data_IF_294825487220
#
_entry.id   IF_294825487220
#
_cell.length_a   1.000
_cell.length_b   1.000
_cell.length_c   1.000
_cell.angle_alpha   90.00
_cell.angle_beta   90.00
_cell.angle_gamma   90.00
#
_symmetry.space_group_name_H-M   'P 1'
#
loop_
_entity.id
_entity.type
_entity.pdbx_description
1 polymer ?
#
# COMPACT_ATOMS: atom_id res chain seq x y z
N UNK A 1 2.21 -4.30 -37.02
CA UNK A 1 2.17 -5.65 -36.15
C UNK A 1 2.90 -6.51 -36.48
N UNK A 2 4.49 -6.02 -36.33
CA UNK A 2 5.39 -7.65 -36.63
C UNK A 2 5.84 -7.83 -35.74
N UNK A 3 6.07 -9.26 -35.07
CA UNK A 3 6.37 -9.82 -33.91
C UNK A 3 5.54 -9.92 -32.63
N UNK A 4 4.33 -11.14 -32.70
CA UNK A 4 3.63 -10.71 -31.34
C UNK A 4 4.15 -12.34 -31.55
N UNK A 5 4.57 -12.66 -30.12
CA UNK A 5 4.65 -13.99 -29.41
C UNK A 5 3.63 -14.55 -28.20
N UNK A 6 2.83 -15.52 -28.71
CA UNK A 6 2.09 -15.95 -27.79
C UNK A 6 2.64 -16.87 -26.71
N UNK A 7 2.23 -16.98 -25.38
CA UNK A 7 3.06 -17.44 -24.32
C UNK A 7 1.87 -18.14 -23.47
N UNK A 8 2.28 -19.45 -22.83
CA UNK A 8 1.40 -20.35 -22.25
C UNK A 8 2.07 -20.33 -21.10
N UNK A 9 0.91 -19.65 -19.34
CA UNK A 9 1.87 -19.80 -18.63
C UNK A 9 1.66 -21.13 -18.14
N UNK A 10 2.83 -22.23 -17.01
CA UNK A 10 1.99 -23.32 -16.15
C UNK A 10 1.35 -23.33 -15.46
N UNK A 11 0.92 -21.92 -14.77
CA UNK A 11 0.15 -22.19 -13.52
C UNK A 11 -0.17 -20.66 -13.86
N UNK A 12 -1.53 -20.12 -12.54
CA UNK A 12 -1.78 -18.87 -12.81
C UNK A 12 -1.12 -17.89 -11.64
N UNK A 13 -0.34 -18.28 -10.85
CA UNK A 13 0.62 -17.64 -10.46
C UNK A 13 1.67 -17.03 -11.25
N UNK A 14 2.64 -18.01 -11.70
CA UNK A 14 3.53 -17.69 -12.98
C UNK A 14 2.50 -16.60 -14.04
N UNK A 15 1.59 -17.01 -14.31
CA UNK A 15 0.60 -15.91 -15.35
C UNK A 15 0.31 -14.73 -15.06
N UNK A 16 0.46 -14.38 -13.26
CA UNK A 16 0.14 -13.44 -12.58
C UNK A 16 1.38 -12.39 -12.58
N UNK A 17 2.31 -13.13 -12.20
CA UNK A 17 3.54 -12.78 -12.01
C UNK A 17 4.19 -11.67 -13.27
N UNK A 18 3.86 -12.73 -15.04
CA UNK A 18 4.44 -12.37 -15.72
C UNK A 18 3.84 -10.99 -16.34
N UNK A 19 2.62 -10.90 -16.29
CA UNK A 19 1.14 -9.72 -16.53
C UNK A 19 2.34 -8.65 -15.87
N UNK A 20 1.61 -9.01 -14.37
CA UNK A 20 2.05 -7.46 -13.54
C UNK A 20 3.41 -7.11 -13.64
N UNK A 21 4.51 -7.70 -14.29
CA UNK A 21 5.38 -7.74 -14.28
C UNK A 21 5.78 -7.00 -15.48
N UNK A 22 5.31 -7.53 -17.02
CA UNK A 22 5.53 -6.85 -18.15
C UNK A 22 4.62 -5.15 -17.82
N UNK A 23 3.01 -5.10 -17.37
CA UNK A 23 2.81 -3.95 -17.08
C UNK A 23 3.56 -3.20 -15.97
N UNK A 24 4.41 -3.38 -14.97
CA UNK A 24 5.30 -1.99 -14.65
C UNK A 24 6.20 -2.03 -15.58
N UNK A 25 6.73 -2.85 -16.58
CA UNK A 25 8.18 -2.44 -17.29
C UNK A 25 7.59 -1.45 -18.34
N UNK A 26 6.44 -1.41 -18.64
CA UNK A 26 5.62 -0.73 -19.28
C UNK A 26 4.76 0.69 -18.70
N UNK A 27 5.45 0.61 -17.54
CA UNK A 27 5.04 2.33 -16.17
C UNK A 27 3.15 1.84 -16.25
N UNK A 28 2.68 0.82 -15.73
CA UNK A 28 1.69 0.95 -15.24
C UNK A 28 1.22 -0.14 -14.42
N UNK A 29 0.29 -0.23 -13.36
CA UNK A 29 0.08 -0.43 -12.31
C UNK A 29 -0.03 -2.46 -12.38
N UNK A 30 0.39 -2.95 -11.43
CA UNK A 30 0.07 -4.38 -11.30
C UNK A 30 -1.01 -4.55 -10.68
N UNK A 31 -2.03 -5.41 -11.52
CA UNK A 31 -3.52 -5.32 -11.48
C UNK A 31 -4.07 -6.79 -11.18
N UNK A 32 -3.06 -7.98 -11.00
CA UNK A 32 -3.66 -8.81 -10.72
C UNK A 32 -4.02 -9.72 -9.35
N UNK A 33 -5.12 -10.59 -8.74
CA UNK A 33 -5.54 -10.70 -7.37
C UNK A 33 -4.56 -11.04 -6.96
N UNK A 34 -3.54 -11.65 -7.00
CA UNK A 34 -2.26 -12.73 -6.41
C UNK A 34 -1.56 -10.64 -5.12
N UNK A 35 -1.06 -9.91 -6.68
CA UNK A 35 -0.56 -8.69 -6.47
C UNK A 35 -1.65 -8.07 -4.67
N UNK A 36 -2.49 -7.71 -5.50
CA UNK A 36 -3.69 -7.14 -4.90
C UNK A 36 -3.66 -7.92 -3.27
N UNK A 37 -3.79 -9.46 -3.22
CA UNK A 37 -3.84 -9.94 -1.88
C UNK A 37 -2.83 -9.49 -1.01
N UNK A 38 -1.20 -9.84 -1.38
CA UNK A 38 -0.13 -9.47 -1.07
C UNK A 38 0.13 -8.28 -0.69
N UNK A 39 -0.49 -7.72 -1.35
CA UNK A 39 -0.41 -5.63 -1.45
C UNK A 39 -1.10 -5.46 0.05
N UNK A 40 -2.49 -6.14 0.58
CA UNK A 40 -3.40 -5.99 1.26
C UNK A 40 -2.49 -6.57 2.66
N UNK A 41 -2.09 -7.66 2.61
CA UNK A 41 -1.60 -8.60 3.61
C UNK A 41 -0.59 -7.59 4.07
N UNK A 42 0.45 -7.11 3.65
CA UNK A 42 1.62 -6.45 4.00
C UNK A 42 1.28 -4.66 4.19
N UNK A 43 0.75 -4.41 3.22
CA UNK A 43 -0.17 -3.19 4.20
C UNK A 43 -0.65 -3.09 5.30
N UNK A 44 -1.92 -4.16 5.37
CA UNK A 44 -2.64 -4.43 7.05
C UNK A 44 -1.24 -4.51 8.28
N UNK A 45 -0.44 -5.25 8.08
CA UNK A 45 1.38 -5.70 8.64
C UNK A 45 1.52 -4.28 9.34
N UNK A 46 1.73 -3.59 7.55
CA UNK A 46 2.36 -2.13 8.31
C UNK A 46 1.40 -0.98 8.61
N UNK A 47 0.56 -1.07 8.76
CA UNK A 47 -0.58 -0.42 9.45
C UNK A 47 -0.59 -0.86 10.92
N UNK A 48 -0.93 -2.23 11.31
CA UNK A 48 -0.63 -2.83 12.52
C UNK A 48 0.67 -2.18 13.49
N UNK A 49 1.36 -2.30 12.70
CA UNK A 49 2.96 -2.29 13.17
C UNK A 49 2.71 -0.48 13.87
N UNK A 50 2.38 -0.30 13.12
CA UNK A 50 2.36 1.78 13.17
C UNK A 50 1.50 1.76 14.19
N UNK A 51 0.32 1.05 14.79
CA UNK A 51 -0.73 1.63 15.97
C UNK A 51 -0.32 0.41 17.11
N UNK A 52 0.90 -0.56 17.05
CA UNK A 52 1.44 -1.05 18.30
C UNK A 52 1.19 -0.46 19.46
N UNK A 53 1.46 1.39 19.61
CA UNK A 53 1.56 1.92 20.64
C UNK A 53 -0.17 2.53 21.39
N UNK A 54 -0.72 2.29 20.21
CA UNK A 54 -2.08 3.07 20.29
C UNK A 54 -3.15 1.56 20.44
N UNK A 55 -2.76 0.54 20.49
CA UNK A 55 -3.70 -0.86 20.93
C UNK A 55 -4.44 -0.62 22.41
N UNK A 56 -4.09 0.06 23.41
CA UNK A 56 -5.32 0.36 24.22
C UNK A 56 -5.89 2.10 24.18
N UNK A 57 -5.49 2.69 23.76
CA UNK A 57 -6.06 4.00 23.28
C UNK A 57 -7.44 3.85 21.90
N UNK A 58 -8.73 4.12 22.90
CA UNK A 58 -9.59 4.69 21.68
C UNK A 58 -9.22 5.54 20.98
N UNK A 59 -9.33 4.81 19.71
CA UNK A 59 -9.01 6.10 18.30
C UNK A 59 -10.26 6.38 18.17
N UNK A 60 -10.49 7.69 18.48
CA UNK A 60 -11.87 8.24 17.98
C UNK A 60 -11.55 8.72 16.17
N UNK A 61 -12.96 8.62 15.90
CA UNK A 61 -12.97 8.57 14.30
C UNK A 61 -13.06 9.84 14.03
N UNK A 62 -13.52 10.71 14.96
CA UNK A 62 -13.59 12.22 14.29
C UNK A 62 -11.70 13.23 14.83
N UNK A 63 -11.45 13.62 13.07
CA UNK A 63 -10.05 14.35 13.46
C UNK A 63 -10.33 15.13 14.47
N UNK A 64 -9.26 15.38 15.60
CA UNK A 64 -9.71 15.88 16.51
C UNK A 64 -9.02 17.83 15.91
N UNK A 65 -9.54 18.92 16.34
CA UNK A 65 -9.56 19.83 16.25
C UNK A 65 -8.09 20.63 16.07
N UNK A 66 -7.36 21.45 14.76
CA UNK A 66 -6.08 21.80 15.19
C UNK A 66 -5.78 22.73 15.95
N UNK A 67 -4.88 22.84 17.08
CA UNK A 67 -5.05 23.69 18.17
C UNK A 67 -4.52 25.70 17.58
N UNK A 68 -5.20 25.96 18.55
CA UNK A 68 -4.35 27.69 17.82
C UNK A 68 -2.99 27.49 18.19
N UNK A 69 -2.39 28.52 17.78
CA UNK A 69 -0.74 28.78 17.45
C UNK A 69 -0.73 28.97 19.14
N UNK A 70 0.56 28.62 19.48
CA UNK A 70 1.16 29.54 20.94
C UNK A 70 1.57 30.74 20.86
N UNK A 71 0.80 31.83 21.75
CA UNK A 71 1.18 32.96 21.50
C UNK A 71 2.60 33.78 21.55
N UNK A 72 3.82 32.44 22.26
CA UNK A 72 4.64 32.48 22.46
C UNK A 72 5.30 30.99 22.17
N UNK A 73 6.41 31.28 21.11
CA UNK A 73 7.36 29.82 21.14
C UNK A 73 8.55 29.80 21.97
N UNK A 74 9.30 31.39 22.89
CA UNK A 74 10.29 31.16 23.72
C UNK A 74 10.27 30.37 25.19
N UNK A 75 9.02 29.85 25.38
CA UNK A 75 9.08 29.01 26.02
C UNK A 75 8.44 27.82 26.44
N UNK A 76 8.73 27.13 25.17
CA UNK A 76 8.07 25.62 25.03
C UNK A 76 8.91 24.71 25.39
N UNK A 77 9.63 24.22 26.22
CA UNK A 77 10.87 23.43 26.65
C UNK A 77 10.62 21.91 25.52
#
# INVERSE_FOLDING_TARGET
MKDSYNFVAPDVHTYNMWCDGLMILLGNEMVSPEFKQEFDLWLNIEIRLRLLELESVDVSSEVPAVPQEPPDFDNIA
#
